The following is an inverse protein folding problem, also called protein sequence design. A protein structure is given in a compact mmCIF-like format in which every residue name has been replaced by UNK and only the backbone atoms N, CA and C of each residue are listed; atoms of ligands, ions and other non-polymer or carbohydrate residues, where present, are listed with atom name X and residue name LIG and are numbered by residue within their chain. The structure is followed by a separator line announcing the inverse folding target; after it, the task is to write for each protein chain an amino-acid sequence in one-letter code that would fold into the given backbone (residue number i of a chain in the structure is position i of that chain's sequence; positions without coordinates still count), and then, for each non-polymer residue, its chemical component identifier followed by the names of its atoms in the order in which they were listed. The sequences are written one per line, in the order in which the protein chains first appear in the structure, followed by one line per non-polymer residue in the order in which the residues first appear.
data_IF_177878956555
#
_entry.id   IF_177878956555
#
_cell.length_a   1.000
_cell.length_b   1.000
_cell.length_c   1.000
_cell.angle_alpha   90.00
_cell.angle_beta   90.00
_cell.angle_gamma   90.00
#
_symmetry.space_group_name_H-M   'P 1'
#
loop_
_entity.id
_entity.type
_entity.pdbx_description
1 polymer ?
#
# COMPACT_ATOMS: atom_id res chain seq x y z
N UNK A 1 15.43 17.14 -8.88
CA UNK A 1 14.72 17.73 -8.49
C UNK A 1 13.32 16.46 -8.22
N UNK A 2 13.15 15.60 -7.55
CA UNK A 2 12.07 15.24 -7.83
C UNK A 2 10.33 15.90 -7.14
N UNK A 3 9.72 16.32 -8.30
CA UNK A 3 8.81 17.58 -8.19
C UNK A 3 7.16 16.85 -7.34
N UNK A 4 6.70 17.54 -6.73
CA UNK A 4 5.24 16.70 -5.93
C UNK A 4 4.09 16.20 -6.52
N UNK A 5 4.46 16.30 -8.16
CA UNK A 5 3.63 15.70 -9.36
C UNK A 5 4.49 14.80 -9.58
N UNK A 6 5.90 13.98 -9.99
CA UNK A 6 6.12 13.14 -9.68
C UNK A 6 6.41 12.00 -8.65
N UNK A 7 6.45 12.60 -7.82
CA UNK A 7 6.13 11.73 -6.55
C UNK A 7 4.92 11.11 -6.42
N UNK A 8 3.52 11.94 -6.19
CA UNK A 8 2.16 11.74 -6.52
C UNK A 8 1.58 10.89 -7.54
N UNK A 9 2.60 11.24 -8.70
CA UNK A 9 2.46 10.04 -9.62
C UNK A 9 2.83 8.64 -9.02
N UNK A 10 4.23 8.66 -8.77
CA UNK A 10 5.04 7.02 -7.92
C UNK A 10 4.10 6.64 -7.14
N UNK A 11 3.71 7.46 -5.88
CA UNK A 11 2.55 7.03 -5.21
C UNK A 11 1.13 6.41 -5.42
N UNK A 12 0.60 6.90 -6.62
CA UNK A 12 -0.43 6.35 -7.36
C UNK A 12 0.00 5.07 -8.11
N UNK A 13 1.03 4.81 -8.72
CA UNK A 13 1.17 3.72 -9.87
C UNK A 13 1.81 2.83 -8.42
N UNK A 14 2.17 2.59 -7.53
CA UNK A 14 2.63 1.84 -6.32
C UNK A 14 1.00 1.35 -5.98
N UNK A 15 0.33 2.24 -5.57
CA UNK A 15 -1.39 2.02 -4.54
C UNK A 15 -1.79 1.36 -5.54
N UNK A 16 -1.68 1.61 -7.14
CA UNK A 16 -2.79 0.75 -8.36
C UNK A 16 -2.20 -0.22 -7.92
N UNK A 17 -0.62 -0.83 -8.28
CA UNK A 17 0.28 -1.89 -8.25
C UNK A 17 -0.53 -2.98 -6.85
N UNK A 18 -0.51 -2.29 -5.55
CA UNK A 18 -0.96 -3.18 -4.67
C UNK A 18 -2.61 -3.82 -4.59
N UNK A 19 -3.55 -2.59 -5.41
CA UNK A 19 -4.77 -3.02 -5.57
C UNK A 19 -4.82 -4.17 -6.35
N UNK A 20 -4.03 -4.17 -7.77
CA UNK A 20 -4.14 -5.26 -8.44
C UNK A 20 -3.50 -6.71 -7.60
N UNK A 21 -2.23 -6.17 -6.84
CA UNK A 21 -1.82 -7.77 -5.74
C UNK A 21 -3.06 -7.93 -4.76
N UNK A 22 -4.09 -7.50 -4.11
CA UNK A 22 -5.03 -7.33 -3.42
C UNK A 22 -5.92 -7.83 -3.92
N UNK A 23 -6.68 -8.18 -5.32
CA UNK A 23 -7.45 -9.00 -5.80
C UNK A 23 -6.94 -10.13 -6.46
N UNK A 24 -6.11 -10.21 -7.05
CA UNK A 24 -5.05 -11.53 -6.69
C UNK A 24 -5.30 -12.24 -5.72
N UNK A 25 -5.34 -11.86 -4.65
CA UNK A 25 -4.70 -12.39 -3.45
C UNK A 25 -6.46 -13.11 -3.22
N UNK A 26 -7.12 -11.80 -3.25
CA UNK A 26 -8.32 -12.42 -2.70
C UNK A 26 -9.16 -13.52 -3.72
N UNK A 27 -9.06 -13.47 -5.19
CA UNK A 27 -8.89 -14.43 -5.97
C UNK A 27 -8.70 -15.77 -5.32
N UNK A 28 -7.39 -16.19 -5.12
CA UNK A 28 -6.40 -17.29 -4.52
C UNK A 28 -7.41 -17.86 -3.30
N UNK A 29 -7.33 -16.36 -2.31
CA UNK A 29 -8.28 -16.91 -1.22
C UNK A 29 -9.71 -17.99 -1.55
N UNK A 30 -10.43 -17.31 -2.72
CA UNK A 30 -11.86 -18.27 -2.98
C UNK A 30 -11.51 -19.45 -2.87
N UNK A 31 -10.42 -19.76 -3.55
CA UNK A 31 -10.21 -21.39 -4.12
C UNK A 31 -8.97 -21.81 -2.79
N UNK A 32 -9.15 -21.34 -2.03
CA UNK A 32 -8.47 -21.94 -0.17
C UNK A 32 -9.50 -22.66 0.15
N UNK A 33 -8.69 -23.15 1.60
CA UNK A 33 -9.64 -24.39 2.30
C UNK A 33 -10.25 -23.03 3.24
N UNK A 34 -11.60 -23.35 4.17
CA UNK A 34 -12.56 -22.60 4.83
C UNK A 34 -11.61 -21.93 5.92
N UNK A 35 -10.90 -22.56 6.43
CA UNK A 35 -9.95 -22.27 7.86
C UNK A 35 -8.99 -21.23 7.22
N UNK A 36 -8.44 -21.74 6.14
CA UNK A 36 -7.17 -20.68 5.50
C UNK A 36 -7.92 -19.53 4.66
N UNK A 37 -9.26 -19.35 4.10
CA UNK A 37 -9.94 -18.65 3.58
C UNK A 37 -10.65 -17.58 4.78
N UNK A 38 -11.07 -17.52 5.88
CA UNK A 38 -10.88 -16.84 7.09
C UNK A 38 -9.36 -16.11 7.44
N UNK A 39 -8.44 -16.76 7.62
CA UNK A 39 -7.49 -16.16 8.00
C UNK A 39 -6.37 -15.30 6.77
N UNK A 40 -6.93 -15.66 5.29
CA UNK A 40 -6.49 -15.25 4.57
C UNK A 40 -7.51 -13.37 4.47
N UNK A 41 -8.64 -13.76 4.61
CA UNK A 41 -9.52 -12.50 4.18
C UNK A 41 -9.06 -11.46 5.71
N UNK A 42 -8.59 -12.03 6.67
CA UNK A 42 -8.47 -11.16 7.89
C UNK A 42 -6.80 -10.35 7.51
N UNK A 43 -5.66 -11.14 7.31
CA UNK A 43 -4.02 -10.57 6.33
C UNK A 43 -4.91 -9.62 5.01
N UNK A 44 -6.00 -9.78 4.13
CA UNK A 44 -6.27 -8.92 3.18
C UNK A 44 -7.17 -7.38 4.02
N UNK A 45 -7.84 -7.55 4.74
CA UNK A 45 -8.62 -6.53 5.66
C UNK A 45 -7.33 -5.54 6.12
N UNK A 46 -6.08 -6.37 6.75
CA UNK A 46 -5.41 -5.63 7.22
C UNK A 46 -4.58 -4.68 5.99
N UNK A 47 -4.11 -5.58 4.84
CA UNK A 47 -3.67 -4.95 3.39
C UNK A 47 -4.37 -3.90 3.34
N UNK A 48 -5.73 -4.19 3.27
CA UNK A 48 -6.74 -2.67 2.45
C UNK A 48 -6.88 -1.54 3.67
N UNK A 49 -6.48 -1.63 4.87
CA UNK A 49 -6.69 -0.88 6.00
C UNK A 49 -4.92 0.27 5.87
N UNK A 50 -3.80 -0.90 5.35
CA UNK A 50 -2.73 -0.23 5.08
C UNK A 50 -2.91 0.78 3.79
N UNK A 51 -3.71 0.23 2.70
CA UNK A 51 -3.53 0.55 1.17
C UNK A 51 -4.73 2.39 1.29
N UNK A 52 -5.62 2.08 2.12
CA UNK A 52 -6.27 3.34 2.54
C UNK A 52 -5.47 4.65 3.10
N UNK A 53 -4.69 3.94 4.01
CA UNK A 53 -3.69 4.76 4.43
C UNK A 53 -2.68 5.55 3.51
N UNK A 54 -2.08 4.66 3.10
CA UNK A 54 -1.58 4.93 1.74
C UNK A 54 -1.80 5.77 0.69
N UNK A 55 -3.39 5.82 0.19
CA UNK A 55 -4.36 6.98 -0.48
C UNK A 55 -4.60 7.90 0.02
N UNK A 56 -4.56 8.13 1.56
CA UNK A 56 -5.06 9.47 2.53
C UNK A 56 -3.85 10.38 2.15
N UNK A 57 -2.50 9.26 2.94
CA UNK A 57 -1.02 9.84 2.74
C UNK A 57 -1.20 11.09 1.65
N UNK A 58 -1.35 10.40 0.46
CA UNK A 58 -0.95 10.72 -0.71
C UNK A 58 -2.18 12.35 -1.24
N UNK A 59 -3.15 11.62 -0.81
CA UNK A 59 -4.15 13.34 -0.59
C UNK A 59 -3.94 14.27 0.28
N UNK A 60 -2.77 13.78 1.63
CA UNK A 60 -2.50 14.97 2.14
C UNK A 60 -0.93 15.38 1.48
N UNK A 61 -0.45 14.90 1.10
CA UNK A 61 1.01 15.60 0.12
C UNK A 61 0.37 16.06 -0.86
N UNK A 62 -0.96 15.73 -1.40
CA UNK A 62 -1.53 16.65 -2.85
C UNK A 62 -1.86 18.12 -2.34
N UNK A 63 -2.83 17.81 -0.96
CA UNK A 63 -3.27 19.42 -0.39
C UNK A 63 -1.92 20.33 0.21
N UNK A 64 -0.75 19.87 0.20
CA UNK A 64 0.05 20.12 0.94
C UNK A 64 0.18 21.49 -0.01
N UNK A 65 0.42 22.73 0.50
CA UNK A 65 1.62 23.54 -0.28
C UNK A 65 2.72 23.17 -1.24
N UNK A 66 2.65 23.78 -2.53
CA UNK A 66 4.38 23.30 -2.93
C UNK A 66 5.36 23.80 -2.29
N UNK A 67 5.31 25.14 -1.60
CA UNK A 67 6.73 25.68 -1.11
C UNK A 67 7.00 25.03 -0.33
N UNK A 68 6.34 24.13 0.29
CA UNK A 68 6.74 23.59 1.91
C UNK A 68 6.93 22.18 1.29
N UNK A 69 6.93 21.74 0.22
CA UNK A 69 7.48 20.41 -0.80
C UNK A 69 8.66 19.79 -0.90
N UNK A 70 9.68 20.66 -1.13
CA UNK A 70 11.00 20.76 -0.89
C UNK A 70 11.55 20.19 0.38
N UNK A 71 11.19 20.95 1.26
CA UNK A 71 11.19 20.57 2.90
C UNK A 71 10.78 18.74 3.48
N UNK A 72 9.76 18.70 3.02
CA UNK A 72 8.73 17.54 3.17
C UNK A 72 8.50 16.36 2.69
N UNK A 73 9.16 16.50 1.41
CA UNK A 73 9.50 15.56 0.27
C UNK A 73 10.63 14.35 1.38
N UNK A 74 11.71 14.72 2.04
CA UNK A 74 12.64 13.34 2.48
C UNK A 74 11.33 13.24 4.02
N UNK A 75 10.61 13.20 4.50
CA UNK A 75 10.31 13.00 5.58
C UNK A 75 8.63 12.19 4.84
N UNK A 76 8.51 12.87 3.63
CA UNK A 76 7.23 12.03 3.04
C UNK A 76 7.72 10.63 2.31
N UNK A 77 8.61 10.50 2.14
CA UNK A 77 9.36 9.59 1.07
C UNK A 77 9.56 8.41 2.27
N UNK A 78 10.66 8.88 3.47
CA UNK A 78 10.87 8.48 3.85
C UNK A 78 9.45 7.39 5.12
N UNK A 79 8.94 8.14 5.31
CA UNK A 79 7.36 7.49 5.85
C UNK A 79 6.56 6.34 5.12
N UNK A 80 6.93 6.64 3.46
CA UNK A 80 6.33 5.71 2.47
C UNK A 80 7.49 4.86 2.52
N UNK A 81 8.90 4.90 2.45
CA UNK A 81 9.59 3.58 2.28
C UNK A 81 8.96 2.74 3.42
N UNK A 82 8.66 3.34 4.74
CA UNK A 82 8.30 2.59 6.14
C UNK A 82 7.51 2.00 6.07
N UNK A 83 5.86 2.67 5.42
CA UNK A 83 4.56 2.00 5.30
C UNK A 83 5.03 1.03 3.87
N UNK A 84 5.66 0.90 3.19
CA UNK A 84 5.61 0.16 1.94
C UNK A 84 6.42 -1.59 2.28
N UNK A 85 7.59 -1.31 3.42
CA UNK A 85 8.20 -2.17 4.15
C UNK A 85 6.83 -2.82 4.66
N UNK A 86 6.31 -2.17 5.56
CA UNK A 86 5.34 -2.72 6.91
C UNK A 86 3.91 -3.68 5.46
N UNK A 87 3.53 -2.96 4.37
CA UNK A 87 2.73 -3.47 3.40
C UNK A 87 3.05 -4.89 2.87
N UNK A 88 4.68 -4.85 2.80
CA UNK A 88 4.96 -5.80 1.76
C UNK A 88 5.62 -7.25 2.86
N UNK A 89 5.29 -6.78 3.76
CA UNK A 89 5.32 -8.04 4.95
C UNK A 89 4.11 -8.70 5.17
N UNK A 90 3.15 -8.05 5.38
CA UNK A 90 1.38 -8.40 5.18
C UNK A 90 1.55 -8.85 4.04
N UNK A 91 2.00 -8.22 2.78
CA UNK A 91 1.72 -9.19 1.70
C UNK A 91 2.40 -10.78 2.15
N UNK A 92 3.80 -10.63 2.21
CA UNK A 92 4.81 -11.94 2.18
C UNK A 92 3.66 -13.09 3.37
N UNK A 93 3.34 -13.06 4.45
CA UNK A 93 2.52 -13.23 5.64
C UNK A 93 1.27 -13.56 4.53
N UNK A 94 0.50 -13.17 3.80
CA UNK A 94 -0.34 -13.70 2.78
C UNK A 94 -0.05 -14.58 2.45
N UNK A 95 0.65 -14.68 1.46
CA UNK A 95 1.66 -15.41 0.12
C UNK A 95 2.25 -16.61 1.03
N UNK A 96 2.60 -16.59 2.16
CA UNK A 96 2.39 -17.91 3.03
C UNK A 96 1.59 -18.45 3.30
N UNK A 97 0.44 -18.35 2.96
CA UNK A 97 -0.83 -19.02 3.44
C UNK A 97 -1.03 -20.09 1.84
N UNK A 98 -0.29 -19.63 0.89
CA UNK A 98 -0.65 -20.02 0.12
C UNK A 98 0.46 -20.97 -0.63
N UNK A 99 1.60 -20.59 -0.27
CA UNK A 99 2.92 -21.57 -0.40
C UNK A 99 3.22 -23.02 0.52
#
# INVERSE_FOLDING_TARGET
MQTKEEYLAKLKVQLDEWQGDLEVLRGKAETATEDAKVKIHEQIAELRAKWDEGHARREEIKDAADDKWEEFKDEAEAKWEEFKVGAKDSFDKVKSYFS
#
